data_IF_093130574365
#
_entry.id   IF_093130574365
#
_cell.length_a   1.000
_cell.length_b   1.000
_cell.length_c   1.000
_cell.angle_alpha   90.00
_cell.angle_beta   90.00
_cell.angle_gamma   90.00
#
_symmetry.space_group_name_H-M   'P 1'
#
loop_
_entity.id
_entity.type
_entity.pdbx_description
1 polymer ?
#
# COMPACT_ATOMS: atom_id res chain seq x y z
N UNK A 1 12.27 -6.67 3.96
CA UNK A 1 12.42 -6.36 2.31
C UNK A 1 11.07 -5.69 2.23
N UNK A 2 11.19 -5.06 0.98
CA UNK A 2 10.62 -3.56 0.17
C UNK A 2 9.30 -4.95 -0.62
N UNK A 3 8.26 -4.60 -0.51
CA UNK A 3 6.87 -5.54 0.03
C UNK A 3 6.52 -4.59 -1.49
N UNK A 4 6.11 -5.14 -2.95
CA UNK A 4 5.77 -4.12 -3.80
C UNK A 4 4.21 -4.60 -4.08
N UNK A 5 3.73 -4.28 -4.34
CA UNK A 5 2.31 -3.90 -3.74
C UNK A 5 1.30 -3.47 -5.70
N UNK A 6 0.58 -3.97 -6.07
CA UNK A 6 0.02 -3.84 -7.32
C UNK A 6 -1.54 -3.33 -6.70
N UNK A 7 -1.36 -2.40 -7.45
CA UNK A 7 -3.06 -1.51 -7.25
C UNK A 7 -3.77 -2.48 -7.85
N UNK A 8 -5.66 -2.53 -7.50
CA UNK A 8 -6.28 -2.33 -8.52
C UNK A 8 -6.91 -1.43 -8.72
N UNK A 9 -8.07 -1.30 -9.72
CA UNK A 9 -9.32 -0.59 -10.08
C UNK A 9 -10.01 -0.25 -8.77
N UNK A 10 -9.42 1.28 -8.52
CA UNK A 10 -10.45 1.52 -7.09
C UNK A 10 -9.96 1.45 -5.89
N UNK A 11 -8.21 0.72 -5.96
CA UNK A 11 -7.57 0.70 -4.58
C UNK A 11 -7.25 2.09 -4.15
N UNK A 12 -7.36 2.17 -2.41
CA UNK A 12 -6.67 3.44 -2.09
C UNK A 12 -5.75 3.24 -1.00
N UNK A 13 -4.80 4.54 -1.13
CA UNK A 13 -3.17 4.44 -0.39
C UNK A 13 -3.85 3.52 0.92
N UNK A 14 -4.63 4.77 2.09
CA UNK A 14 -4.86 4.23 2.82
C UNK A 14 -5.79 2.83 3.66
N UNK A 15 -6.48 2.40 2.27
CA UNK A 15 -6.64 0.86 2.69
C UNK A 15 -5.93 -0.24 2.68
N UNK A 16 -4.64 0.20 1.51
CA UNK A 16 -3.79 -0.60 1.69
C UNK A 16 -2.76 -0.63 2.80
N UNK A 17 -2.64 0.46 3.31
CA UNK A 17 -2.13 0.56 4.39
C UNK A 17 -2.09 0.15 5.63
N UNK A 18 -4.04 0.22 5.90
CA UNK A 18 -4.61 0.09 6.87
C UNK A 18 -4.39 -1.44 6.73
N UNK A 19 -4.63 -2.76 5.88
CA UNK A 19 -4.55 -3.79 5.69
C UNK A 19 -3.08 -4.29 6.00
N UNK A 20 -2.01 -3.52 5.26
CA UNK A 20 -0.98 -3.99 5.29
C UNK A 20 -0.10 -4.05 6.65
N UNK A 21 -0.01 -2.40 7.12
CA UNK A 21 0.43 -2.13 8.38
C UNK A 21 -0.53 -1.68 10.05
N UNK A 22 -2.05 -2.32 9.57
CA UNK A 22 -3.17 -1.70 10.71
C UNK A 22 -3.37 -0.75 10.23
N UNK A 23 -4.15 -0.02 10.76
CA UNK A 23 -4.89 0.86 11.23
C UNK A 23 -4.18 2.05 11.95
N UNK A 24 -3.42 1.30 13.37
CA UNK A 24 -2.80 2.07 14.46
C UNK A 24 -1.92 3.17 13.80
N UNK A 25 -1.09 3.29 13.09
CA UNK A 25 0.00 4.26 12.91
C UNK A 25 -0.55 4.47 10.88
N UNK A 26 -1.56 4.55 10.50
CA UNK A 26 -2.05 4.29 9.27
C UNK A 26 -1.34 5.59 8.66
N UNK A 27 -1.24 6.95 9.30
CA UNK A 27 -0.74 8.29 8.75
C UNK A 27 0.91 8.37 8.92
N UNK A 28 1.56 7.92 9.43
CA UNK A 28 2.85 7.40 9.85
C UNK A 28 2.96 6.54 8.46
N UNK A 29 2.70 5.40 8.34
CA UNK A 29 2.85 4.37 7.05
C UNK A 29 2.46 5.09 5.60
N UNK A 30 1.38 5.69 5.69
CA UNK A 30 0.92 6.42 4.39
C UNK A 30 2.34 7.39 4.11
N UNK A 31 2.41 8.34 4.95
CA UNK A 31 3.76 9.62 4.48
C UNK A 31 5.40 8.46 4.69
N UNK A 32 5.46 6.99 5.04
CA UNK A 32 6.64 6.51 4.56
C UNK A 32 6.25 6.04 3.14
N UNK A 33 5.73 5.75 2.77
CA UNK A 33 5.11 5.14 1.63
C UNK A 33 5.06 5.97 0.57
N UNK A 34 4.12 7.40 0.49
CA UNK A 34 4.81 8.60 -0.30
C UNK A 34 6.20 8.85 -0.33
N UNK A 35 6.80 9.02 0.99
CA UNK A 35 8.54 9.14 0.67
C UNK A 35 9.30 8.42 -0.33
N UNK A 36 8.81 6.88 0.05
CA UNK A 36 9.52 5.78 -0.52
C UNK A 36 8.81 6.26 -2.35
N UNK A 37 8.01 6.36 -3.02
CA UNK A 37 7.30 6.55 -3.96
C UNK A 37 6.76 8.67 -4.09
N UNK A 38 8.12 8.98 -4.84
CA UNK A 38 7.63 10.05 -5.10
C UNK A 38 6.62 10.20 -6.36
N UNK A 39 5.64 10.87 -6.27
CA UNK A 39 4.47 11.13 -7.15
C UNK A 39 3.65 10.28 -7.42
N UNK A 40 3.76 9.44 -6.36
CA UNK A 40 1.85 8.73 -6.04
C UNK A 40 1.12 9.99 -5.31
N UNK A 41 1.38 10.41 -4.63
CA UNK A 41 0.86 11.30 -3.69
C UNK A 41 -0.31 12.51 -5.16
N UNK A 42 0.83 12.69 -6.29
CA UNK A 42 0.15 12.97 -7.33
C UNK A 42 -1.24 12.41 -8.10
N UNK A 43 -0.73 11.18 -8.57
CA UNK A 43 -2.04 10.26 -8.75
C UNK A 43 -3.60 10.59 -7.98
N UNK A 44 -3.36 10.99 -6.70
CA UNK A 44 -4.69 11.00 -5.96
C UNK A 44 -5.25 9.97 -5.18
N UNK A 45 -6.32 9.97 -4.20
CA UNK A 45 -6.63 9.24 -3.32
C UNK A 45 -7.12 7.39 -3.84
N UNK A 46 -7.78 7.35 -5.05
CA UNK A 46 -7.74 6.33 -5.50
C UNK A 46 -7.22 6.48 -7.16
N UNK A 47 -6.24 4.78 -6.97
CA UNK A 47 -5.31 4.51 -7.67
C UNK A 47 -6.23 3.41 -8.98
N UNK A 48 -5.64 3.73 -10.27
CA UNK A 48 -5.75 2.98 -11.04
C UNK A 48 -5.57 1.25 -11.35
N UNK A 49 -5.76 0.71 -11.71
CA UNK A 49 -4.88 -0.51 -11.74
C UNK A 49 -3.80 -0.65 -12.31
N UNK A 50 -2.99 -1.69 -11.97
CA UNK A 50 -1.71 -2.01 -12.56
C UNK A 50 -0.75 -1.05 -12.26
N UNK A 51 -0.83 0.40 -11.03
CA UNK A 51 0.25 0.71 -10.35
C UNK A 51 1.05 0.26 -9.61
N UNK A 52 2.14 -0.19 -9.36
CA UNK A 52 3.21 -0.61 -8.56
C UNK A 52 3.73 0.30 -7.29
N UNK A 53 3.01 0.33 -6.05
CA UNK A 53 3.47 0.52 -4.65
C UNK A 53 4.60 -0.09 -4.02
N UNK A 54 5.81 0.45 -3.81
CA UNK A 54 6.75 0.18 -3.22
C UNK A 54 6.07 0.27 -1.43
N UNK A 55 6.18 -0.67 -0.94
CA UNK A 55 5.61 -0.28 0.52
C UNK A 55 6.99 -0.99 1.53
N UNK A 56 7.63 0.28 2.17
CA UNK A 56 9.08 0.07 2.94
C UNK A 56 8.75 -0.71 4.11
N UNK A 57 9.89 -1.17 4.51
CA UNK A 57 9.52 -2.02 5.64
C UNK A 57 9.06 -0.72 6.68
N UNK A 58 7.80 -0.75 7.08
CA UNK A 58 7.42 -0.29 8.43
C UNK A 58 6.90 -0.87 8.98
N UNK A 59 7.31 -1.53 9.61
CA UNK A 59 6.61 -2.66 11.06
C UNK A 59 5.21 -2.49 11.88
N UNK A 60 4.65 -2.71 12.20
CA UNK A 60 4.53 -4.21 11.93
C UNK A 60 2.51 -4.77 11.55
N UNK A 61 1.94 -5.91 12.18
CA UNK A 61 2.71 -7.23 11.88
C UNK A 61 2.22 -7.86 10.43
N UNK A 62 3.04 -8.95 9.85
CA UNK A 62 2.15 -9.49 8.56
C UNK A 62 0.94 -10.32 9.12
N UNK A 63 -0.15 -10.15 8.36
CA UNK A 63 -1.11 -10.74 8.19
C UNK A 63 -0.83 -11.31 6.49
N UNK A 64 0.03 -11.59 6.36
CA UNK A 64 -0.28 -12.69 4.85
C UNK A 64 -1.25 -12.92 4.01
N UNK A 65 -2.21 -11.90 3.88
CA UNK A 65 -3.05 -11.47 3.14
C UNK A 65 -2.19 -12.60 1.57
N UNK A 66 -2.09 -13.40 1.21
CA UNK A 66 -1.73 -14.10 -0.04
C UNK A 66 -3.39 -14.04 -0.78
N UNK A 67 -3.40 -12.68 -1.68
CA UNK A 67 -4.12 -12.79 -2.94
C UNK A 67 -4.00 -13.91 -3.78
N UNK A 68 -3.89 -15.37 -3.49
CA UNK A 68 -4.28 -15.66 -4.65
C UNK A 68 -5.22 -15.62 -4.71
N UNK A 69 -6.07 -14.98 -6.18
CA UNK A 69 -7.08 -14.54 -6.62
C UNK A 69 -7.31 -15.63 -7.66
N UNK A 70 -8.12 -17.05 -7.44
CA UNK A 70 -8.56 -18.12 -7.50
C UNK A 70 -8.88 -18.02 -9.42
N UNK A 71 -9.16 -19.18 -9.36
CA UNK A 71 -9.46 -19.63 -10.71
C UNK A 71 -11.07 -18.83 -11.73
#
# INVERSE_FOLDING_TARGET
MPTTYQTRDGDVLDAVCATHYGTENLSYSVTQVLEANPGLADIGAVYPSGLFITLPDVAPPVQASAFSLWD
#
